data_IF_954698531180
#
_entry.id   IF_954698531180
#
_cell.length_a   1.000
_cell.length_b   1.000
_cell.length_c   1.000
_cell.angle_alpha   90.00
_cell.angle_beta   90.00
_cell.angle_gamma   90.00
#
_symmetry.space_group_name_H-M   'P 1'
#
loop_
_entity.id
_entity.type
_entity.pdbx_description
1 polymer ?
#
# COMPACT_ATOMS: atom_id res chain seq x y z
N UNK A 1 -41.51 -26.84 -3.16
CA UNK A 1 -41.65 -25.66 -2.71
C UNK A 1 -40.57 -25.12 -3.83
N UNK A 2 -39.58 -25.33 -2.96
CA UNK A 2 -37.70 -24.82 -3.98
C UNK A 2 -38.05 -24.92 -4.92
N UNK A 3 -37.96 -26.15 -5.71
CA UNK A 3 -37.82 -26.48 -6.46
C UNK A 3 -38.79 -26.08 -7.87
N UNK A 4 -39.63 -25.29 -7.27
CA UNK A 4 -40.73 -24.89 -8.33
C UNK A 4 -40.44 -23.25 -9.12
N UNK A 5 -39.80 -22.69 -7.39
CA UNK A 5 -39.58 -21.36 -7.55
C UNK A 5 -38.78 -20.98 -8.54
N UNK A 6 -37.32 -22.28 -8.34
CA UNK A 6 -36.17 -22.28 -9.39
C UNK A 6 -36.90 -22.33 -10.82
N UNK A 7 -37.80 -23.44 -11.03
CA UNK A 7 -38.08 -23.62 -12.63
C UNK A 7 -38.55 -22.22 -13.24
N UNK A 8 -39.67 -21.38 -12.36
CA UNK A 8 -40.29 -20.11 -12.58
C UNK A 8 -39.14 -19.07 -12.93
N UNK A 9 -38.34 -18.97 -11.85
CA UNK A 9 -36.95 -17.96 -12.31
C UNK A 9 -36.31 -18.20 -13.60
N UNK A 10 -36.29 -19.52 -13.98
CA UNK A 10 -35.86 -19.40 -15.09
C UNK A 10 -36.96 -19.41 -16.93
N UNK A 11 -38.17 -20.10 -16.16
CA UNK A 11 -38.93 -19.84 -17.09
C UNK A 11 -38.94 -18.15 -17.69
N UNK A 12 -39.46 -17.14 -16.77
CA UNK A 12 -39.39 -16.12 -16.82
C UNK A 12 -38.01 -14.97 -17.48
N UNK A 13 -36.79 -15.37 -17.31
CA UNK A 13 -35.15 -14.98 -18.03
C UNK A 13 -35.50 -14.96 -19.30
N UNK A 14 -36.23 -16.73 -19.79
CA UNK A 14 -36.38 -17.72 -20.56
C UNK A 14 -37.09 -16.30 -22.14
N UNK A 15 -38.15 -16.05 -21.67
CA UNK A 15 -39.32 -16.23 -22.30
C UNK A 15 -40.11 -14.40 -21.64
N UNK A 16 -39.62 -13.42 -21.29
CA UNK A 16 -40.42 -12.07 -21.17
C UNK A 16 -39.37 -10.93 -21.06
N UNK A 17 -39.39 -10.17 -21.67
CA UNK A 17 -38.57 -8.88 -21.46
C UNK A 17 -39.41 -7.86 -20.43
N UNK A 18 -40.48 -8.52 -19.97
CA UNK A 18 -41.14 -7.41 -18.82
C UNK A 18 -41.83 -8.46 -18.31
N UNK A 19 -41.94 -8.60 -16.86
CA UNK A 19 -42.83 -9.62 -16.06
C UNK A 19 -44.57 -8.76 -15.88
N UNK A 20 -45.68 -9.17 -16.33
CA UNK A 20 -47.31 -8.63 -15.86
C UNK A 20 -46.53 -7.99 -14.59
N UNK A 21 -47.61 -6.40 -14.29
CA UNK A 21 -47.62 -5.88 -13.03
C UNK A 21 -48.43 -6.54 -11.99
N UNK A 22 -48.75 -7.39 -11.87
CA UNK A 22 -49.35 -8.30 -10.70
C UNK A 22 -48.58 -9.52 -10.46
N UNK A 23 -47.37 -9.54 -11.06
CA UNK A 23 -46.18 -10.47 -10.42
C UNK A 23 -45.33 -9.57 -9.83
N UNK A 24 -45.01 -7.96 -10.18
CA UNK A 24 -44.21 -7.28 -10.16
C UNK A 24 -43.90 -6.92 -7.95
N UNK A 25 -45.57 -7.28 -7.42
CA UNK A 25 -45.54 -6.86 -6.15
C UNK A 25 -45.44 -8.18 -5.17
N UNK A 26 -45.34 -9.96 -5.94
CA UNK A 26 -45.46 -10.77 -5.25
C UNK A 26 -43.22 -10.71 -5.22
N UNK A 27 -42.78 -10.44 -6.40
CA UNK A 27 -41.34 -10.63 -6.90
C UNK A 27 -40.88 -9.95 -5.44
N UNK A 28 -41.49 -8.22 -5.54
CA UNK A 28 -40.71 -7.47 -4.57
C UNK A 28 -40.64 -7.97 -3.26
N UNK A 29 -42.11 -8.59 -2.90
CA UNK A 29 -42.19 -9.19 -1.22
C UNK A 29 -41.46 -9.99 -1.04
N UNK A 30 -41.00 -11.03 -1.84
CA UNK A 30 -39.92 -12.18 -2.02
C UNK A 30 -39.14 -11.30 -2.05
N UNK A 31 -38.49 -11.09 -2.51
CA UNK A 31 -37.15 -9.84 -2.90
C UNK A 31 -37.10 -9.17 -1.50
N UNK A 32 -37.88 -8.57 -1.05
CA UNK A 32 -37.51 -7.61 -0.29
C UNK A 32 -37.69 -8.71 1.35
N UNK A 33 -37.82 -9.50 1.38
CA UNK A 33 -37.80 -10.62 2.49
C UNK A 33 -36.47 -11.38 2.50
N UNK A 34 -36.22 -11.47 1.71
CA UNK A 34 -34.61 -12.04 1.37
C UNK A 34 -33.68 -11.03 1.21
N UNK A 35 -34.03 -9.95 0.59
CA UNK A 35 -33.36 -8.74 0.66
C UNK A 35 -33.57 -7.51 1.89
N UNK A 36 -33.96 -7.79 3.38
CA UNK A 36 -33.31 -6.97 4.09
C UNK A 36 -32.36 -6.97 4.21
N UNK A 37 -31.39 -6.48 2.89
CA UNK A 37 -30.08 -6.67 2.58
C UNK A 37 -28.94 -6.24 2.87
N UNK A 38 -29.20 -5.36 4.22
CA UNK A 38 -27.94 -5.02 5.07
C UNK A 38 -27.14 -6.05 6.03
N UNK A 39 -28.37 -6.88 6.65
CA UNK A 39 -27.65 -8.14 7.99
C UNK A 39 -26.55 -9.22 7.14
N UNK A 40 -27.33 -9.77 5.35
CA UNK A 40 -26.87 -10.54 5.28
C UNK A 40 -25.56 -10.25 4.78
N UNK A 41 -25.38 -9.22 3.62
CA UNK A 41 -23.98 -9.27 3.16
C UNK A 41 -22.79 -8.29 4.54
N UNK A 42 -23.11 -8.16 5.33
CA UNK A 42 -22.67 -7.95 6.51
C UNK A 42 -21.64 -9.19 7.36
N UNK A 43 -22.46 -9.97 7.19
CA UNK A 43 -22.19 -11.15 7.70
C UNK A 43 -21.40 -12.10 6.95
N UNK A 44 -20.77 -12.04 5.48
CA UNK A 44 -19.93 -12.23 4.91
C UNK A 44 -19.05 -11.79 4.85
N UNK A 45 -18.64 -10.26 4.75
CA UNK A 45 -18.31 -9.59 5.76
C UNK A 45 -17.54 -9.50 6.76
N UNK A 46 -18.12 -9.73 7.66
CA UNK A 46 -17.66 -10.07 9.12
C UNK A 46 -16.89 -11.61 9.10
N UNK A 47 -17.34 -12.33 8.14
CA UNK A 47 -16.50 -13.86 8.27
C UNK A 47 -15.09 -13.72 7.41
N UNK A 48 -15.31 -12.55 6.33
CA UNK A 48 -13.99 -12.64 5.91
C UNK A 48 -13.05 -11.86 6.73
N UNK A 49 -13.49 -10.47 7.35
CA UNK A 49 -12.93 -10.29 8.53
C UNK A 49 -11.87 -11.16 8.98
N UNK A 50 -13.01 -11.72 10.22
CA UNK A 50 -12.47 -13.19 11.06
C UNK A 50 -11.44 -13.69 10.46
N UNK A 51 -11.65 -15.01 9.26
CA UNK A 51 -10.88 -15.46 8.86
C UNK A 51 -9.32 -14.71 8.61
N UNK A 52 -9.35 -13.23 8.16
CA UNK A 52 -8.14 -12.84 7.61
C UNK A 52 -7.66 -12.29 9.12
N UNK A 53 -8.32 -11.93 10.04
CA UNK A 53 -7.79 -11.50 11.72
C UNK A 53 -7.01 -13.32 12.37
N UNK A 54 -7.74 -14.30 11.86
CA UNK A 54 -7.32 -15.68 12.36
C UNK A 54 -6.16 -15.81 11.99
N UNK A 55 -5.77 -15.45 10.31
CA UNK A 55 -4.33 -15.05 9.81
C UNK A 55 -3.13 -14.49 10.10
N UNK A 56 -3.67 -13.71 11.45
CA UNK A 56 -2.73 -13.12 11.83
C UNK A 56 -2.60 -11.70 11.24
N UNK A 57 -3.17 -11.18 10.19
CA UNK A 57 -3.17 -10.04 9.79
C UNK A 57 -3.32 -8.67 10.54
N UNK A 58 -2.63 -7.79 9.84
CA UNK A 58 -3.29 -6.61 11.15
C UNK A 58 -4.61 -5.50 10.41
N UNK A 59 -4.94 -5.65 11.43
CA UNK A 59 -6.46 -4.42 11.41
C UNK A 59 -6.31 -3.75 10.16
N UNK A 60 -5.62 -2.95 9.73
CA UNK A 60 -5.13 -1.82 8.86
C UNK A 60 -5.28 -3.07 7.79
N UNK A 61 -4.42 -4.26 7.19
CA UNK A 61 -4.72 -5.29 6.42
C UNK A 61 -5.97 -5.87 5.96
N UNK A 62 -6.49 -6.15 7.00
CA UNK A 62 -8.03 -6.87 7.32
C UNK A 62 -8.64 -5.87 6.31
N UNK A 63 -8.92 -4.26 6.99
CA UNK A 63 -9.68 -2.84 6.32
C UNK A 63 -9.75 -2.90 4.74
N UNK A 64 -8.13 -2.78 4.85
CA UNK A 64 -7.91 -2.74 2.80
C UNK A 64 -8.50 -3.92 2.27
N UNK A 65 -7.89 -5.17 2.68
CA UNK A 65 -8.68 -6.45 1.91
C UNK A 65 -9.76 -6.13 1.68
N UNK A 66 -10.68 -6.51 2.81
CA UNK A 66 -12.60 -5.88 2.60
C UNK A 66 -12.90 -5.27 1.65
N UNK A 67 -12.26 -3.97 1.76
CA UNK A 67 -12.58 -3.16 0.59
C UNK A 67 -13.26 -3.51 -0.71
N UNK A 68 -12.70 -4.61 -1.14
CA UNK A 68 -12.74 -5.11 -2.44
C UNK A 68 -13.78 -6.06 -2.71
N UNK A 69 -13.79 -6.61 -1.30
CA UNK A 69 -15.25 -7.74 -0.73
C UNK A 69 -16.54 -7.14 -0.85
N UNK A 70 -16.42 -6.08 -0.11
CA UNK A 70 -17.16 -4.96 -0.23
C UNK A 70 -18.00 -4.39 -1.55
N UNK A 71 -17.18 -4.19 -2.45
CA UNK A 71 -17.65 -3.81 -3.26
C UNK A 71 -18.48 -4.84 -4.10
N UNK A 72 -17.57 -5.84 -4.11
CA UNK A 72 -18.22 -7.42 -4.64
C UNK A 72 -19.31 -7.40 -4.20
N UNK A 73 -19.73 -7.30 -2.92
CA UNK A 73 -21.27 -8.16 -2.16
C UNK A 73 -22.26 -6.70 -2.74
N UNK A 74 -21.67 -5.73 -2.79
CA UNK A 74 -22.08 -4.42 -2.92
C UNK A 74 -22.81 -4.78 -4.14
N UNK A 75 -21.76 -4.73 -5.56
CA UNK A 75 -22.00 -5.29 -7.09
C UNK A 75 -23.27 -6.43 -7.24
N UNK A 76 -23.08 -7.15 -6.52
CA UNK A 76 -23.73 -8.44 -6.11
C UNK A 76 -25.73 -8.13 -5.87
N UNK A 77 -25.41 -7.16 -4.84
CA UNK A 77 -26.82 -6.83 -4.10
C UNK A 77 -27.46 -5.79 -5.39
N UNK A 78 -26.63 -4.88 -6.26
CA UNK A 78 -27.07 -3.80 -6.65
C UNK A 78 -27.34 -4.63 -8.29
N UNK A 79 -26.80 -5.23 -8.73
CA UNK A 79 -26.65 -5.47 -10.14
C UNK A 79 -27.23 -6.72 -10.06
N UNK A 80 -26.88 -8.00 -10.00
CA UNK A 80 -27.09 -9.45 -10.11
C UNK A 80 -28.53 -10.21 -9.35
N UNK A 81 -28.54 -9.57 -7.98
CA UNK A 81 -29.37 -9.69 -6.79
C UNK A 81 -29.42 -11.28 -6.57
N UNK A 82 -28.29 -11.99 -6.41
CA UNK A 82 -27.63 -13.28 -6.23
C UNK A 82 -26.77 -13.37 -4.87
N UNK A 83 -26.90 -14.61 -4.36
CA UNK A 83 -25.95 -14.72 -3.12
C UNK A 83 -24.25 -15.27 -3.87
N UNK A 84 -22.97 -15.06 -3.40
CA UNK A 84 -21.99 -15.00 -3.52
C UNK A 84 -21.70 -16.58 -4.09
N UNK A 85 -22.44 -17.45 -3.06
CA UNK A 85 -21.94 -18.49 -3.82
C UNK A 85 -23.05 -19.47 -5.31
N UNK A 86 -23.64 -18.40 -5.82
CA UNK A 86 -25.21 -18.69 -7.07
C UNK A 86 -23.62 -17.54 -8.31
N UNK A 87 -22.68 -17.30 -8.04
CA UNK A 87 -22.10 -16.84 -9.00
C UNK A 87 -21.57 -17.18 -10.02
N UNK A 88 -21.26 -17.15 -11.34
CA UNK A 88 -21.20 -18.10 -12.41
C UNK A 88 -19.50 -17.08 -12.25
N UNK A 89 -18.80 -17.79 -13.12
CA UNK A 89 -17.32 -17.19 -13.23
C UNK A 89 -17.48 -16.21 -14.56
N UNK A 90 -18.48 -16.03 -15.35
CA UNK A 90 -18.76 -15.20 -16.22
C UNK A 90 -19.47 -13.81 -15.40
N UNK A 91 -19.79 -14.11 -14.43
CA UNK A 91 -20.69 -13.03 -13.86
C UNK A 91 -19.22 -12.17 -12.49
N UNK A 92 -18.46 -13.01 -12.23
CA UNK A 92 -17.30 -12.77 -11.94
C UNK A 92 -16.43 -11.98 -12.49
N UNK A 93 -16.06 -12.30 -13.79
CA UNK A 93 -15.50 -11.39 -14.75
C UNK A 93 -16.01 -10.34 -15.54
N UNK A 94 -17.61 -10.15 -15.41
CA UNK A 94 -18.56 -9.10 -15.08
C UNK A 94 -18.46 -8.25 -14.10
N UNK A 95 -17.92 -7.99 -12.65
CA UNK A 95 -18.11 -7.60 -11.62
C UNK A 95 -16.47 -7.09 -11.79
N UNK A 96 -15.20 -7.53 -12.06
CA UNK A 96 -14.18 -6.91 -12.47
C UNK A 96 -13.86 -6.54 -13.56
N UNK A 97 -14.45 -6.39 -14.71
CA UNK A 97 -14.74 -5.13 -16.23
C UNK A 97 -15.61 -3.90 -15.32
N UNK A 98 -16.56 -4.20 -14.43
CA UNK A 98 -17.50 -3.25 -13.92
C UNK A 98 -16.20 -2.27 -13.15
N UNK A 99 -14.70 -2.74 -12.59
CA UNK A 99 -14.31 -2.33 -11.41
C UNK A 99 -13.31 -1.66 -11.93
N UNK A 100 -12.71 -2.31 -13.45
CA UNK A 100 -12.15 -1.62 -14.23
C UNK A 100 -12.37 -0.45 -15.29
N UNK A 101 -13.83 -0.22 -15.52
CA UNK A 101 -14.44 0.69 -16.28
C UNK A 101 -15.07 1.18 -15.09
N UNK A 102 -15.48 1.47 -14.67
CA UNK A 102 -15.84 2.89 -13.21
C UNK A 102 -15.33 3.13 -12.50
N UNK A 103 -14.09 2.39 -12.17
CA UNK A 103 -12.84 2.93 -11.04
C UNK A 103 -11.71 2.98 -11.54
N UNK A 104 -11.34 2.67 -12.77
CA UNK A 104 -9.98 3.38 -13.61
C UNK A 104 -9.18 2.60 -12.98
N UNK A 105 -9.38 1.25 -11.98
CA UNK A 105 -7.96 0.80 -11.31
C UNK A 105 -6.95 0.38 -12.20
N UNK A 106 -5.78 0.43 -11.84
CA UNK A 106 -4.27 0.14 -11.78
C UNK A 106 -4.25 -1.67 -12.22
N UNK A 107 -3.66 -2.69 -13.43
CA UNK A 107 -4.01 -3.99 -13.14
C UNK A 107 -3.10 -4.13 -11.88
N UNK A 108 -2.20 -3.50 -11.16
CA UNK A 108 -1.58 -4.35 -10.04
C UNK A 108 -2.61 -3.96 -9.00
N UNK A 109 -3.46 -3.23 -8.62
CA UNK A 109 -4.68 -3.55 -8.11
C UNK A 109 -5.86 -4.24 -8.49
N UNK A 110 -6.08 -4.42 -9.78
CA UNK A 110 -7.05 -5.28 -10.25
C UNK A 110 -6.55 -6.85 -9.67
N UNK A 111 -5.09 -7.03 -9.65
CA UNK A 111 -4.30 -8.32 -9.67
C UNK A 111 -4.84 -8.54 -7.58
N UNK A 112 -4.98 -7.04 -6.71
CA UNK A 112 -4.84 -7.38 -5.55
C UNK A 112 -7.01 -7.59 -5.00
N UNK A 113 -7.44 -7.05 -6.00
CA UNK A 113 -9.00 -7.66 -6.07
C UNK A 113 -8.84 -8.92 -6.46
N UNK A 114 -8.18 -9.18 -7.32
CA UNK A 114 -8.50 -11.08 -7.83
C UNK A 114 -7.77 -11.79 -6.98
N UNK A 115 -7.00 -11.46 -5.76
CA UNK A 115 -6.35 -12.26 -5.34
C UNK A 115 -7.55 -12.24 -3.45
N UNK A 116 -8.27 -11.28 -3.30
CA UNK A 116 -9.27 -11.63 -2.32
C UNK A 116 -10.39 -12.01 -2.25
N UNK A 117 -10.43 -12.07 -3.97
CA UNK A 117 -11.92 -12.66 -4.09
C UNK A 117 -11.49 -14.43 -4.12
N UNK A 118 -10.18 -14.90 -4.87
CA UNK A 118 -9.76 -16.55 -4.60
C UNK A 118 -9.86 -16.10 -3.20
N UNK A 119 -9.52 -15.63 -1.87
CA UNK A 119 -9.27 -15.89 -0.52
C UNK A 119 -10.56 -15.56 -0.50
N UNK A 120 -11.30 -15.29 -0.39
CA UNK A 120 -12.88 -15.22 0.42
C UNK A 120 -13.71 -16.06 -0.14
N UNK A 121 -13.40 -16.95 -1.63
CA UNK A 121 -14.20 -17.78 -2.38
C UNK A 121 -13.66 -19.02 -1.45
N UNK A 122 -12.29 -19.09 -1.44
CA UNK A 122 -11.91 -20.58 -0.34
C UNK A 122 -12.19 -20.63 0.79
N UNK A 123 -12.14 -19.75 1.68
CA UNK A 123 -12.34 -19.45 2.75
C UNK A 123 -13.63 -18.82 3.61
N UNK A 124 -14.28 -18.61 2.91
CA UNK A 124 -15.82 -18.13 3.30
C UNK A 124 -16.67 -19.00 2.94
N UNK A 125 -16.64 -19.15 1.32
CA UNK A 125 -17.68 -19.77 0.81
C UNK A 125 -17.42 -21.00 0.50
N UNK A 126 -16.30 -21.61 0.96
CA UNK A 126 -15.69 -23.11 0.96
C UNK A 126 -15.82 -23.68 -0.71
N UNK A 127 -15.83 -22.61 -1.38
CA UNK A 127 -15.58 -23.01 -2.89
C UNK A 127 -14.40 -23.11 -3.39
N UNK A 128 -13.86 -24.31 -4.66
CA UNK A 128 -12.64 -24.21 -5.22
C UNK A 128 -12.41 -23.11 -5.74
N UNK A 129 -11.56 -22.40 -6.02
CA UNK A 129 -10.89 -21.46 -7.22
C UNK A 129 -9.87 -22.12 -8.58
N UNK A 130 -10.62 -21.72 -9.45
CA UNK A 130 -9.89 -21.76 -10.94
C UNK A 130 -9.49 -20.71 -11.13
N UNK A 131 -7.98 -20.70 -11.40
CA UNK A 131 -7.13 -19.76 -11.53
C UNK A 131 -7.27 -19.24 -12.93
N UNK A 132 -7.47 -20.64 -14.14
CA UNK A 132 -7.44 -20.03 -15.17
C UNK A 132 -9.05 -19.08 -16.01
N UNK A 133 -10.00 -19.85 -14.74
CA UNK A 133 -11.16 -18.85 -15.20
C UNK A 133 -11.02 -17.45 -14.94
N UNK A 134 -10.18 -16.65 -13.74
CA UNK A 134 -9.92 -15.41 -13.44
C UNK A 134 -8.14 -15.47 -13.25
N UNK A 135 -7.64 -15.29 -14.43
CA UNK A 135 -5.72 -14.80 -14.14
C UNK A 135 -5.15 -13.48 -13.94
N UNK A 136 -4.32 -13.34 -13.12
CA UNK A 136 -3.78 -12.26 -13.17
C UNK A 136 -2.83 -11.50 -13.94
N UNK A 137 -3.08 -10.02 -14.30
CA UNK A 137 -2.76 -9.22 -15.18
C UNK A 137 -1.23 -9.65 -14.93
N UNK A 138 -0.64 -9.66 -16.20
CA UNK A 138 0.98 -9.14 -16.61
C UNK A 138 0.80 -7.45 -16.42
N UNK A 139 1.83 -6.81 -15.76
CA UNK A 139 2.17 -5.34 -16.01
C UNK A 139 3.39 -5.16 -15.58
N UNK A 140 3.59 -4.53 -16.64
CA UNK A 140 5.46 -4.02 -16.42
C UNK A 140 5.63 -3.52 -14.92
N UNK A 141 6.83 -3.55 -14.25
CA UNK A 141 7.65 -3.19 -13.22
C UNK A 141 7.50 -1.61 -13.39
N UNK A 142 6.98 -0.63 -12.97
CA UNK A 142 7.17 0.77 -12.42
C UNK A 142 8.38 1.03 -12.08
N UNK A 143 9.46 1.36 -12.62
CA UNK A 143 10.49 1.60 -11.60
C UNK A 143 10.07 3.35 -10.78
N UNK A 144 10.05 2.88 -9.36
CA UNK A 144 9.53 4.08 -8.61
C UNK A 144 10.67 5.70 -8.86
N UNK A 145 10.00 6.79 -9.06
CA UNK A 145 10.69 8.18 -8.97
C UNK A 145 12.22 8.05 -7.64
N UNK A 146 12.86 8.33 -8.14
CA UNK A 146 14.25 8.82 -7.09
C UNK A 146 14.54 10.17 -7.92
N UNK A 147 14.58 11.26 -6.86
CA UNK A 147 15.12 12.91 -7.31
C UNK A 147 16.54 12.88 -7.57
N UNK A 148 17.17 13.36 -7.89
CA UNK A 148 18.31 14.01 -7.80
C UNK A 148 18.95 14.49 -6.62
N UNK A 149 20.33 14.33 -6.37
CA UNK A 149 20.87 14.96 -5.07
C UNK A 149 20.60 16.33 -4.49
N UNK A 150 20.54 17.11 -5.86
CA UNK A 150 20.01 18.66 -5.74
C UNK A 150 19.15 18.76 -5.48
N UNK A 151 17.99 18.35 -6.14
CA UNK A 151 16.32 18.17 -6.04
C UNK A 151 15.81 17.90 -4.30
N UNK A 152 16.96 16.34 -3.66
CA UNK A 152 16.37 16.25 -2.31
C UNK A 152 16.79 17.42 -1.44
N UNK A 153 18.06 17.89 -1.74
CA UNK A 153 18.53 19.05 -0.74
C UNK A 153 18.09 20.40 -0.95
N UNK A 154 16.73 20.71 -2.20
CA UNK A 154 16.48 21.76 -2.50
C UNK A 154 15.03 21.46 -1.65
N UNK A 155 14.62 20.19 -1.50
CA UNK A 155 13.51 19.86 -0.88
C UNK A 155 13.93 20.04 0.86
N UNK A 156 14.48 19.42 1.29
CA UNK A 156 14.63 19.14 2.57
C UNK A 156 15.21 20.63 3.50
N UNK A 157 16.11 21.65 2.71
CA UNK A 157 17.01 22.79 2.65
C UNK A 157 15.44 23.95 3.27
N UNK A 158 14.65 23.85 2.19
CA UNK A 158 13.45 24.67 1.95
C UNK A 158 12.31 24.58 3.34
N UNK A 159 12.40 23.25 3.99
CA UNK A 159 11.20 22.80 4.94
C UNK A 159 11.63 23.84 6.26
N UNK A 160 10.42 24.83 6.53
CA UNK A 160 10.67 25.51 7.98
C UNK A 160 10.33 25.02 8.70
N UNK A 161 9.48 24.11 9.14
CA UNK A 161 8.82 23.39 10.64
C UNK A 161 9.82 21.76 10.98
N UNK A 162 10.08 22.68 11.86
CA UNK A 162 11.39 21.53 11.87
C UNK A 162 10.74 20.24 12.75
N UNK A 163 9.37 19.74 13.20
CA UNK A 163 8.87 18.48 13.37
C UNK A 163 9.20 17.63 11.84
N UNK A 164 8.54 18.38 10.95
CA UNK A 164 8.71 17.72 9.20
C UNK A 164 9.94 18.01 8.30
N UNK A 165 10.91 18.77 8.86
CA UNK A 165 12.15 18.86 8.77
C UNK A 165 12.57 17.42 9.23
N UNK A 166 12.95 17.68 10.48
CA UNK A 166 13.72 16.88 11.53
C UNK A 166 13.05 15.15 11.16
N UNK A 167 11.86 14.58 10.58
CA UNK A 167 11.14 13.96 10.28
C UNK A 167 11.32 13.27 9.20
N UNK A 168 11.33 14.25 8.47
CA UNK A 168 11.70 13.65 6.66
C UNK A 168 13.29 13.65 6.39
N UNK A 169 14.05 14.45 7.53
CA UNK A 169 16.01 14.06 7.10
C UNK A 169 16.28 13.02 7.74
N UNK A 170 15.50 12.41 9.08
CA UNK A 170 15.79 11.02 9.50
C UNK A 170 15.26 10.07 8.57
N UNK A 171 13.92 10.21 8.06
CA UNK A 171 13.68 8.88 7.09
C UNK A 171 14.51 9.23 5.81
N UNK A 172 15.12 10.18 5.02
CA UNK A 172 15.99 9.97 4.25
C UNK A 172 17.28 9.36 4.53
N UNK A 173 17.73 10.05 5.78
CA UNK A 173 19.18 9.32 6.37
C UNK A 173 19.31 8.03 6.54
N UNK A 174 18.05 7.67 6.95
CA UNK A 174 18.12 6.18 7.64
C UNK A 174 17.41 5.17 7.02
N UNK A 175 16.83 5.60 6.12
CA UNK A 175 15.80 4.48 4.90
C UNK A 175 14.79 3.95 5.81
N UNK A 176 14.06 4.89 6.39
CA UNK A 176 13.33 4.49 7.38
C UNK A 176 11.58 4.41 6.65
N UNK A 177 10.44 3.27 7.07
CA UNK A 177 9.23 3.88 6.35
C UNK A 177 8.45 4.54 7.25
N UNK A 178 7.93 4.79 6.58
CA UNK A 178 6.90 5.91 7.45
C UNK A 178 6.25 5.70 8.43
N UNK A 179 5.74 4.22 8.54
CA UNK A 179 5.20 3.65 9.74
C UNK A 179 6.50 2.95 10.94
N UNK A 180 7.34 3.25 10.30
CA UNK A 180 8.56 3.19 11.25
C UNK A 180 8.95 4.18 11.83
N UNK A 181 9.07 5.72 11.35
CA UNK A 181 9.32 6.90 11.67
C UNK A 181 8.04 7.18 12.83
N UNK A 182 7.06 7.18 12.18
CA UNK A 182 5.54 7.84 13.31
C UNK A 182 5.99 6.84 14.34
N UNK A 183 6.11 5.49 14.52
CA UNK A 183 6.39 4.80 16.04
C UNK A 183 7.39 5.01 16.59
N UNK A 184 8.22 5.60 16.10
CA UNK A 184 9.81 5.73 16.82
C UNK A 184 9.80 6.48 18.21
N UNK A 185 10.03 5.38 19.36
CA UNK A 185 10.22 6.07 20.78
C UNK A 185 11.61 6.53 20.67
N UNK A 186 11.31 8.16 21.67
CA UNK A 186 12.91 8.40 22.15
C UNK A 186 13.87 7.91 22.65
N UNK A 187 13.41 6.83 23.04
CA UNK A 187 14.37 5.81 23.72
C UNK A 187 14.83 4.56 22.49
N UNK A 188 14.64 4.85 21.66
CA UNK A 188 15.29 4.10 20.41
C UNK A 188 16.16 4.48 19.38
N UNK A 189 16.76 5.50 20.21
CA UNK A 189 17.93 6.81 19.70
C UNK A 189 18.64 5.75 20.27
N UNK A 190 19.86 5.08 20.10
CA UNK A 190 21.04 5.55 20.23
C UNK A 190 22.05 6.36 20.23
N UNK A 191 22.51 7.49 20.09
CA UNK A 191 23.23 8.36 19.65
C UNK A 191 24.64 7.76 19.85
N UNK A 192 24.85 7.79 21.13
CA UNK A 192 26.41 7.07 21.52
C UNK A 192 26.57 5.90 20.28
N UNK A 193 25.67 5.13 19.86
CA UNK A 193 26.19 4.00 19.08
C UNK A 193 25.72 4.20 17.36
N UNK A 194 25.58 5.18 17.08
CA UNK A 194 24.90 6.01 16.05
C UNK A 194 24.11 5.62 15.23
N UNK A 195 23.33 4.48 16.13
CA UNK A 195 22.02 3.63 15.59
C UNK A 195 20.64 4.10 16.53
N UNK A 196 19.78 3.44 15.59
CA UNK A 196 18.26 3.61 16.03
C UNK A 196 17.48 1.90 15.62
N UNK A 197 16.92 2.09 17.11
CA UNK A 197 16.31 0.50 17.43
C UNK A 197 15.01 0.87 16.00
N UNK A 198 14.72 0.11 15.44
CA UNK A 198 13.58 -0.29 14.29
C UNK A 198 13.05 -1.31 14.77
N UNK A 199 11.84 -1.20 15.94
CA UNK A 199 10.93 -2.08 16.84
C UNK A 199 10.42 -3.27 15.58
N UNK A 200 10.11 -4.21 15.50
CA UNK A 200 9.64 -5.21 14.73
C UNK A 200 7.57 -4.75 14.74
N UNK A 201 7.76 -4.53 13.41
CA UNK A 201 6.42 -4.48 13.76
C UNK A 201 5.59 -5.93 13.06
N UNK A 202 4.22 -6.06 13.44
CA UNK A 202 3.95 -8.31 13.17
C UNK A 202 4.40 -8.36 12.38
N UNK A 203 5.06 -9.33 12.14
CA UNK A 203 5.78 -10.35 11.14
C UNK A 203 7.06 -9.81 10.33
N UNK A 204 7.76 -8.95 11.06
CA UNK A 204 8.89 -8.27 11.01
C UNK A 204 10.12 -8.35 12.03
N UNK A 205 11.47 -8.83 11.79
CA UNK A 205 12.15 -8.66 12.78
C UNK A 205 12.79 -7.25 13.42
N UNK A 206 12.91 -6.61 14.67
CA UNK A 206 13.59 -5.51 15.20
C UNK A 206 15.26 -5.83 14.63
N UNK A 207 15.49 -4.12 13.85
CA UNK A 207 16.52 -3.95 13.56
C UNK A 207 17.29 -2.89 13.70
N UNK A 208 18.26 -2.88 13.45
CA UNK A 208 19.15 -0.87 13.75
C UNK A 208 19.19 -0.72 12.40
N UNK A 209 19.20 0.64 12.08
CA UNK A 209 19.40 1.55 11.37
C UNK A 209 19.98 3.13 11.69
N UNK A 210 21.02 3.23 10.48
CA UNK A 210 21.81 4.03 10.87
C UNK A 210 21.70 5.44 11.49
N UNK A 211 21.67 5.81 12.26
CA UNK A 211 21.88 7.66 12.72
C UNK A 211 22.86 8.26 12.03
N UNK A 212 22.03 9.42 11.31
CA UNK A 212 22.94 10.63 11.01
C UNK A 212 23.07 11.52 11.65
N UNK A 213 24.96 11.66 11.97
CA UNK A 213 24.96 13.04 13.09
C UNK A 213 23.88 14.61 12.40
N UNK A 214 23.94 14.41 11.32
CA UNK A 214 23.12 16.55 10.82
C UNK A 214 21.71 15.48 11.11
N UNK A 215 21.14 14.61 11.21
CA UNK A 215 19.65 14.11 11.63
C UNK A 215 19.51 14.11 13.17
N UNK A 216 20.44 13.58 13.90
CA UNK A 216 20.64 13.55 15.47
C UNK A 216 20.43 15.45 15.70
N UNK A 217 20.94 16.38 14.96
CA UNK A 217 21.05 17.70 15.52
C UNK A 217 19.69 18.53 14.97
N UNK A 218 18.64 17.57 14.28
CA UNK A 218 17.54 18.22 13.49
C UNK A 218 16.79 17.78 14.96
N UNK A 219 16.55 16.36 15.38
CA UNK A 219 16.26 15.72 15.88
C UNK A 219 16.10 17.15 17.49
N UNK A 220 17.31 17.00 17.78
CA UNK A 220 17.83 18.29 18.95
C UNK A 220 17.23 19.33 19.02
N UNK A 221 17.05 20.23 17.42
CA UNK A 221 16.51 21.23 17.39
C UNK A 221 14.76 21.28 17.80
N UNK A 222 14.19 20.45 16.68
CA UNK A 222 12.74 20.20 17.17
C UNK A 222 12.66 19.85 18.72
N UNK A 223 13.22 19.12 19.35
CA UNK A 223 13.23 18.66 20.65
C UNK A 223 13.10 19.57 21.79
N UNK A 224 14.20 20.50 21.63
CA UNK A 224 14.48 21.96 22.86
C UNK A 224 13.58 23.09 21.91
N UNK A 225 12.91 23.22 20.98
CA UNK A 225 11.87 23.83 20.51
C UNK A 225 10.38 23.71 21.32
N UNK A 226 10.18 22.69 21.99
CA UNK A 226 9.38 23.00 23.28
C UNK A 226 9.75 23.07 24.44
N UNK A 227 8.64 24.05 25.01
CA UNK A 227 9.13 24.10 26.96
C UNK A 227 9.90 22.34 27.27
N UNK A 228 10.22 22.66 28.55
CA UNK A 228 11.08 21.58 29.42
C UNK A 228 9.20 20.56 29.81
N UNK A 229 8.54 21.23 30.15
CA UNK A 229 7.43 20.25 30.45
C UNK A 229 6.49 19.81 29.33
N UNK A 230 6.70 20.19 28.02
CA UNK A 230 6.20 19.82 26.99
C UNK A 230 6.12 18.96 26.01
N UNK A 231 8.24 19.00 26.41
CA UNK A 231 9.38 17.97 25.37
C UNK A 231 8.57 15.87 25.17
N UNK A 232 8.41 15.95 24.01
CA UNK A 232 8.18 14.52 23.65
C UNK A 232 8.82 13.69 24.49
N UNK A 233 8.34 12.41 25.19
CA UNK A 233 8.51 11.70 26.37
C UNK A 233 8.87 9.83 25.12
N UNK A 234 7.97 10.20 25.19
CA UNK A 234 7.45 8.85 24.68
C UNK A 234 8.12 8.48 23.17
N UNK A 235 6.71 9.27 22.43
CA UNK A 235 6.91 9.09 20.97
C UNK A 235 7.97 10.46 20.12
N UNK A 236 9.17 10.10 19.35
CA UNK A 236 9.63 11.17 19.03
C UNK A 236 8.54 12.42 18.33
N UNK A 237 8.31 11.62 17.76
CA UNK A 237 7.12 12.64 16.53
C UNK A 237 5.80 12.54 16.85
N UNK A 238 4.79 13.44 17.97
CA UNK A 238 3.71 12.89 18.18
C UNK A 238 2.37 14.24 17.43
N UNK A 239 1.57 13.99 18.00
CA UNK A 239 0.41 14.53 17.30
C UNK A 239 0.33 15.99 18.30
N UNK A 240 -0.06 17.62 17.27
CA UNK A 240 0.13 18.77 17.90
C UNK A 240 -0.98 18.88 19.41
N UNK A 241 -2.10 17.88 18.73
CA UNK A 241 -3.27 18.27 20.14
C UNK A 241 -3.03 17.14 21.17
N UNK A 242 -2.65 15.67 20.85
CA UNK A 242 -2.71 14.84 21.61
C UNK A 242 -1.19 14.65 21.52
N UNK A 243 -0.10 14.91 22.35
CA UNK A 243 1.32 14.42 22.66
C UNK A 243 1.53 12.75 23.53
N UNK A 244 0.37 12.06 23.50
CA UNK A 244 0.39 10.79 24.22
C UNK A 244 0.53 9.76 22.68
N UNK A 245 0.17 10.38 21.58
CA UNK A 245 -0.66 9.73 20.29
C UNK A 245 1.03 10.36 19.77
N UNK A 246 1.36 9.02 18.01
CA UNK A 246 2.42 9.52 17.47
C UNK A 246 2.11 10.32 16.37
N UNK A 247 2.96 10.58 15.69
CA UNK A 247 2.05 11.37 14.45
C UNK A 247 1.36 10.82 13.61
N UNK A 248 -0.23 11.23 13.34
CA UNK A 248 -1.17 10.81 12.66
C UNK A 248 -0.35 10.29 10.69
N UNK A 249 -0.80 9.26 10.68
CA UNK A 249 -0.50 8.60 8.91
C UNK A 249 -0.15 10.22 7.85
N UNK A 250 -1.80 10.33 7.79
CA UNK A 250 -1.81 10.88 6.64
C UNK A 250 -0.94 12.28 6.79
N UNK A 251 -0.66 13.12 8.04
CA UNK A 251 0.02 14.36 8.06
C UNK A 251 1.11 14.38 7.25
N UNK A 252 1.99 13.37 7.12
CA UNK A 252 3.24 13.37 6.51
C UNK A 252 3.31 13.60 4.81
N UNK A 253 2.21 12.55 4.30
CA UNK A 253 2.12 12.86 2.81
C UNK A 253 1.54 14.36 2.40
N UNK A 254 0.25 14.89 3.43
CA UNK A 254 -0.09 15.83 3.46
C UNK A 254 0.85 16.75 2.86
N UNK A 255 1.81 16.88 4.17
CA UNK A 255 3.12 18.26 4.21
C UNK A 255 3.84 18.12 3.11
N UNK A 256 4.44 16.96 2.34
CA UNK A 256 5.13 16.47 1.51
C UNK A 256 4.07 17.41 0.40
N UNK A 257 3.31 17.10 -0.07
CA UNK A 257 2.18 17.13 -0.97
C UNK A 257 1.98 19.09 -1.16
N UNK A 258 1.41 19.69 0.40
CA UNK A 258 1.78 21.23 0.42
C UNK A 258 3.00 21.61 0.00
N UNK A 259 4.67 21.42 0.46
CA UNK A 259 5.45 21.55 0.27
C UNK A 259 6.01 21.61 -1.06
N UNK A 260 5.86 20.61 -1.99
CA UNK A 260 6.06 20.76 -3.41
C UNK A 260 5.18 21.79 -4.42
N UNK A 261 3.93 21.84 -3.79
CA UNK A 261 3.24 22.93 -4.02
C UNK A 261 3.65 24.78 -3.84
N UNK A 262 4.52 24.95 -2.68
CA UNK A 262 5.17 26.18 -2.23
C UNK A 262 5.87 26.11 -3.17
N UNK A 263 7.16 24.87 -3.43
CA UNK A 263 8.55 24.96 -4.33
C UNK A 263 7.86 24.92 -6.04
N UNK A 264 6.99 24.79 -6.36
CA UNK A 264 6.20 24.94 -7.85
C UNK A 264 6.47 23.94 -8.47
N UNK A 265 6.72 22.57 -8.10
CA UNK A 265 6.61 21.42 -8.07
C UNK A 265 5.41 20.61 -8.84
N UNK A 266 5.78 19.76 -9.56
CA UNK A 266 4.73 18.66 -9.68
C UNK A 266 4.74 17.85 -8.75
N UNK A 267 3.69 16.88 -8.16
CA UNK A 267 3.98 15.94 -7.32
C UNK A 267 4.44 14.70 -8.14
N UNK A 268 5.88 14.84 -7.01
CA UNK A 268 6.64 13.69 -7.20
C UNK A 268 6.91 12.76 -6.35
N UNK A 269 6.98 12.98 -5.12
CA UNK A 269 7.60 12.94 -3.89
C UNK A 269 6.55 12.09 -2.99
N UNK A 270 7.05 11.06 -2.19
CA UNK A 270 5.88 10.51 -1.43
C UNK A 270 6.84 10.25 -0.38
N UNK A 271 6.28 9.51 0.59
CA UNK A 271 7.11 9.14 1.99
C UNK A 271 7.93 8.13 1.42
N UNK A 272 7.72 7.36 0.77
CA UNK A 272 8.77 6.28 0.01
C UNK A 272 9.55 7.30 -0.94
N UNK A 273 9.54 7.95 -1.00
CA UNK A 273 10.81 8.49 -2.16
C UNK A 273 12.37 8.68 -1.27
N UNK A 274 12.21 9.35 -0.37
CA UNK A 274 12.92 9.52 0.92
C UNK A 274 13.72 8.10 0.77
N UNK A 275 13.58 6.92 1.23
CA UNK A 275 13.33 5.81 1.26
C UNK A 275 14.18 5.07 0.13
N UNK A 276 13.74 5.60 -1.13
CA UNK A 276 14.03 4.76 -3.06
C UNK A 276 15.70 6.04 -2.79
N UNK A 277 15.57 6.70 -2.20
CA UNK A 277 16.66 8.46 -2.59
C UNK A 277 18.32 7.53 -1.38
N UNK A 278 17.94 7.29 -0.08
CA UNK A 278 18.61 6.43 0.37
C UNK A 278 19.36 6.01 0.02
N UNK A 279 18.62 4.30 -0.83
CA UNK A 279 19.16 3.18 -1.00
C UNK A 279 19.73 3.09 -2.16
N UNK A 280 19.15 3.83 -3.35
CA UNK A 280 19.79 4.69 -4.43
C UNK A 280 21.18 4.88 -4.34
N UNK A 281 21.71 6.18 -3.52
CA UNK A 281 22.53 6.82 -3.02
C UNK A 281 23.30 6.02 -2.33
N UNK A 282 22.86 5.61 -1.76
CA UNK A 282 23.61 4.28 -0.96
C UNK A 282 24.73 3.10 -1.84
N UNK A 283 23.75 2.75 -2.65
CA UNK A 283 24.28 1.93 -4.11
C UNK A 283 25.06 2.66 -4.80
N UNK A 284 25.26 4.13 -5.47
CA UNK A 284 25.98 4.76 -6.28
C UNK A 284 26.86 5.00 -5.60
N UNK A 285 27.08 5.50 -3.98
CA UNK A 285 27.89 5.34 -3.23
C UNK A 285 29.19 4.31 -3.06
N UNK A 286 28.64 2.81 -3.60
CA UNK A 286 29.72 2.15 -3.34
C UNK A 286 29.23 1.10 -2.56
N UNK A 287 28.25 0.88 -1.40
CA UNK A 287 27.43 0.11 -0.86
C UNK A 287 27.05 -0.77 -1.36
N UNK A 288 27.38 -2.39 -1.36
CA UNK A 288 26.81 -3.66 -1.84
C UNK A 288 25.28 -3.75 -1.06
N UNK A 289 24.92 -5.04 -2.86
CA UNK A 289 23.37 -5.13 -1.78
C UNK A 289 22.88 -5.73 -0.81
N UNK A 290 24.07 -6.50 -0.42
CA UNK A 290 23.79 -7.23 0.94
C UNK A 290 23.62 -6.87 2.02
N UNK A 291 24.58 -5.56 2.41
CA UNK A 291 24.90 -4.53 3.57
C UNK A 291 23.47 -3.39 3.31
N UNK A 292 23.46 -3.09 1.78
CA UNK A 292 22.07 -2.41 1.71
C UNK A 292 20.49 -3.33 2.00
N UNK A 293 20.33 -4.44 1.64
CA UNK A 293 19.41 -5.15 2.10
C UNK A 293 18.98 -5.06 3.59
N UNK A 294 20.03 -5.46 4.14
CA UNK A 294 20.55 -5.49 5.91
C UNK A 294 19.84 -3.86 6.97
N UNK A 295 20.50 -3.00 6.37
CA UNK A 295 20.78 -1.53 6.45
C UNK A 295 18.83 -1.45 6.64
N UNK A 296 17.94 -1.56 5.21
CA UNK A 296 16.66 -1.40 4.88
C UNK A 296 15.90 -2.18 4.96
N UNK A 297 15.74 -3.34 5.94
CA UNK A 297 15.05 -4.10 6.30
C UNK A 297 14.62 -5.17 5.40
N UNK A 298 14.90 -5.33 4.47
CA UNK A 298 14.13 -5.99 3.02
C UNK A 298 14.70 -7.93 3.53
N UNK A 299 13.18 -8.55 3.55
CA UNK A 299 12.97 -9.71 3.63
C UNK A 299 13.43 -10.45 2.48
N UNK A 300 13.51 -10.14 1.13
CA UNK A 300 13.73 -10.60 -0.16
C UNK A 300 14.70 -9.85 -0.72
N UNK A 301 16.07 -9.85 -1.31
CA UNK A 301 16.99 -8.97 -2.13
C UNK A 301 16.03 -8.54 -3.91
N UNK A 302 15.44 -9.34 -4.03
CA UNK A 302 14.43 -8.61 -5.12
C UNK A 302 13.94 -7.31 -5.00
N UNK A 303 13.64 -7.01 -3.44
CA UNK A 303 13.02 -5.89 -2.80
C UNK A 303 14.16 -4.50 -2.81
N UNK A 304 15.36 -5.13 -3.27
CA UNK A 304 16.68 -4.01 -3.36
C UNK A 304 17.38 -3.74 -4.49
N UNK A 305 17.02 -5.30 -5.41
CA UNK A 305 17.30 -4.82 -6.67
C UNK A 305 17.13 -3.84 -7.39
N UNK A 306 15.58 -3.51 -7.31
CA UNK A 306 15.24 -2.54 -7.98
C UNK A 306 16.25 -1.22 -7.96
N UNK A 307 16.80 -0.66 -7.29
CA UNK A 307 17.97 -0.12 -6.73
C UNK A 307 19.24 -0.16 -7.74
N UNK A 308 19.62 -1.31 -8.26
CA UNK A 308 20.58 -1.44 -9.43
C UNK A 308 19.87 -0.53 -10.53
N UNK A 309 18.64 -1.25 -11.20
CA UNK A 309 18.41 -0.63 -12.30
C UNK A 309 17.65 1.13 -12.16
N UNK A 310 17.89 1.70 -11.03
CA UNK A 310 17.65 2.75 -10.50
C UNK A 310 18.65 3.79 -10.38
N UNK A 311 20.09 3.33 -10.71
CA UNK A 311 21.68 3.65 -9.87
C UNK A 311 22.24 4.08 -11.15
N UNK A 312 22.41 5.26 -11.54
CA UNK A 312 23.50 5.29 -12.65
C UNK A 312 24.79 4.39 -12.57
N UNK A 313 25.01 4.06 -11.65
CA UNK A 313 26.28 2.81 -11.33
C UNK A 313 26.85 2.15 -12.25
N UNK A 314 25.89 1.48 -12.86
CA UNK A 314 25.93 0.30 -13.75
C UNK A 314 26.39 0.77 -14.68
N UNK A 315 25.75 1.93 -15.89
CA UNK A 315 26.25 2.23 -17.01
C UNK A 315 27.63 2.67 -16.66
N UNK A 316 28.22 3.49 -15.36
CA UNK A 316 29.60 3.56 -15.07
C UNK A 316 30.11 2.90 -15.10
N UNK A 317 30.16 1.65 -14.27
CA UNK A 317 31.05 1.12 -13.96
C UNK A 317 31.53 -0.15 -15.13
N UNK A 318 30.58 -0.37 -15.90
CA UNK A 318 30.73 -1.55 -16.88
C UNK A 318 30.98 -0.52 -18.53
N UNK A 319 32.56 -0.96 -18.98
CA UNK A 319 32.79 -0.30 -20.20
C UNK A 319 32.46 -1.10 -21.25
N UNK A 320 31.72 -0.04 -22.08
CA UNK A 320 31.46 -0.41 -23.11
C UNK A 320 31.96 -1.82 -24.07
N UNK A 321 31.74 -2.48 -24.28
CA UNK A 321 32.55 -3.47 -25.18
C UNK A 321 32.98 -2.26 -26.86
N UNK A 322 31.86 -1.68 -27.41
CA UNK A 322 32.51 -0.51 -28.56
C UNK A 322 33.65 0.40 -28.32
N UNK A 323 33.56 0.48 -27.48
CA UNK A 323 34.38 1.93 -26.43
C UNK A 323 36.10 0.89 -26.14
N UNK A 324 36.25 0.18 -25.88
CA UNK A 324 37.27 -0.80 -26.00
C UNK A 324 37.46 -1.45 -27.18
N UNK A 325 36.80 -1.33 -28.47
CA UNK A 325 37.26 -1.43 -29.46
C UNK A 325 37.53 -0.44 -30.63
N UNK A 326 37.09 1.08 -30.15
CA UNK A 326 37.68 2.01 -30.38
C UNK A 326 38.78 2.33 -30.83
N UNK A 327 39.56 1.89 -30.26
CA UNK A 327 41.35 2.20 -30.60
C UNK A 327 41.72 1.60 -31.80
N UNK A 328 41.31 0.67 -32.22
CA UNK A 328 40.91 -0.47 -33.31
C UNK A 328 40.60 0.45 -34.75
N UNK A 329 39.32 1.03 -34.23
CA UNK A 329 39.04 1.97 -35.74
C UNK A 329 39.58 2.95 -35.92
N UNK A 330 40.91 3.26 -35.79
CA UNK A 330 41.22 4.72 -35.97
C UNK A 330 43.10 4.41 -36.07
N UNK A 331 43.13 3.17 -36.63
CA UNK A 331 44.15 2.46 -36.93
C UNK A 331 44.37 2.73 -38.64
#
# INVERSE_FOLDING_TARGET
MLSWIFNLSNYISENFYRPPPAFIGVFSLITSFYFSGGSFMDDYLKQFREMLSLRGLTDHTVTSYSTYIRAYLQYLSDFLHKMPEDVSWQELRGFIRWLQADKHLSDRTMNACVSQLRAFTLFVLHQPWDCTQLPTRKFDAYLPFVPTREEMRIFLSSITDLKFKALLCLMFSSGLRIGEVRHLKCSDIEHSKGRILVRASKNRSSRYAQLSQHAWLLILQYWYSFPSGQRPRNWLFTQKRDPSKPIDHQRVPDFILAHEKELGWEHRFTCHTFRHAFATYHYEDGTDLLTLKALMGHRSINSTVVYVHLSSRVFHAVQNPFDRMGGMLHG
#
